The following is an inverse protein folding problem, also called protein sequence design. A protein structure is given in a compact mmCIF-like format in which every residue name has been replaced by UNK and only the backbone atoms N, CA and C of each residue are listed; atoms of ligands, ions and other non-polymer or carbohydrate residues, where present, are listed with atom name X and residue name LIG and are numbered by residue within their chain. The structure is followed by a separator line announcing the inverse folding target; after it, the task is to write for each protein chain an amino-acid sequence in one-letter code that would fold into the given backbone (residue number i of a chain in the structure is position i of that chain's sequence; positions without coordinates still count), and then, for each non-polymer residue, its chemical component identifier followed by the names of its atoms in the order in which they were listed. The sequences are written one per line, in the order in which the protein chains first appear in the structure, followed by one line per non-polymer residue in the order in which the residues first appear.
data_IF_346583555573
#
_entry.id   IF_346583555573
#
_cell.length_a   1.000
_cell.length_b   1.000
_cell.length_c   1.000
_cell.angle_alpha   90.00
_cell.angle_beta   90.00
_cell.angle_gamma   90.00
#
_symmetry.space_group_name_H-M   'P 1'
#
loop_
_entity.id
_entity.type
_entity.pdbx_description
1 polymer ?
#
# COMPACT_ATOMS: atom_id res chain seq x y z
N UNK A 1 -11.52 2.35 -5.79
CA UNK A 1 -11.84 1.29 -4.83
C UNK A 1 -10.12 0.75 -4.07
N UNK A 2 -10.48 0.01 -5.31
CA UNK A 2 -8.68 -0.67 -4.85
C UNK A 2 -7.69 0.01 -4.56
N UNK A 3 -7.52 1.08 -5.29
CA UNK A 3 -6.63 2.05 -5.76
C UNK A 3 -6.51 2.49 -4.10
N UNK A 4 -7.65 3.00 -3.44
CA UNK A 4 -7.41 4.10 -2.21
C UNK A 4 -6.64 3.48 -0.97
N UNK A 5 -6.94 1.77 -1.01
CA UNK A 5 -5.93 1.25 0.32
C UNK A 5 -4.25 1.29 -0.05
N UNK A 6 -3.95 1.17 -1.58
CA UNK A 6 -2.03 2.04 -2.14
C UNK A 6 -2.47 3.22 -1.78
N UNK A 7 -3.15 4.27 -1.99
CA UNK A 7 -2.66 5.45 -1.50
C UNK A 7 -2.29 5.60 -0.30
N UNK A 8 -3.59 5.36 1.22
CA UNK A 8 -4.13 5.80 2.28
C UNK A 8 -3.28 4.70 3.27
N UNK A 9 -3.09 3.42 2.81
CA UNK A 9 -2.74 2.36 4.18
C UNK A 9 -1.23 2.06 3.90
N UNK A 10 -0.30 1.88 4.68
CA UNK A 10 0.61 1.34 4.81
C UNK A 10 0.60 -0.87 4.70
N UNK A 11 1.29 -1.06 4.41
CA UNK A 11 2.76 -0.77 4.31
C UNK A 11 2.84 -0.61 2.80
N UNK A 12 2.01 -0.38 1.70
CA UNK A 12 2.40 0.18 0.21
C UNK A 12 3.37 1.27 -0.06
N UNK A 13 3.92 1.22 -1.04
CA UNK A 13 5.35 2.31 -0.43
C UNK A 13 5.32 3.19 -0.77
N UNK A 14 3.88 3.82 -1.39
CA UNK A 14 4.15 5.26 -1.42
C UNK A 14 3.62 5.69 -0.08
N UNK A 15 2.41 5.42 0.59
CA UNK A 15 2.41 5.74 2.01
C UNK A 15 4.12 5.40 2.99
N UNK A 16 4.40 4.38 2.71
CA UNK A 16 6.31 4.78 3.79
C UNK A 16 7.02 5.56 3.28
N UNK A 17 7.02 6.23 1.92
CA UNK A 17 7.69 7.24 1.74
C UNK A 17 7.23 8.34 1.57
N UNK A 18 6.21 8.68 2.27
CA UNK A 18 5.72 10.01 2.57
C UNK A 18 5.55 10.21 4.00
N UNK A 19 5.18 9.07 5.00
CA UNK A 19 5.72 9.06 6.67
C UNK A 19 7.20 8.78 6.55
N UNK A 20 8.54 8.42 6.21
CA UNK A 20 9.59 8.85 6.27
C UNK A 20 10.04 10.20 5.70
N UNK A 21 9.69 10.66 4.81
CA UNK A 21 9.72 11.88 4.23
C UNK A 21 9.03 13.00 5.33
N UNK A 22 8.08 13.30 5.96
CA UNK A 22 7.35 13.59 7.03
C UNK A 22 7.35 13.36 8.18
N UNK A 23 8.49 12.75 8.59
CA UNK A 23 8.88 11.98 9.75
C UNK A 23 7.36 12.15 10.67
N UNK A 24 6.55 11.07 10.01
CA UNK A 24 4.97 11.09 10.65
C UNK A 24 5.24 9.90 11.41
N UNK A 25 4.46 9.56 12.58
CA UNK A 25 3.68 8.51 13.14
C UNK A 25 3.52 7.43 11.84
N UNK A 26 3.92 6.38 12.01
CA UNK A 26 3.56 5.37 11.15
C UNK A 26 2.25 5.13 11.89
N UNK A 27 2.00 4.44 12.73
CA UNK A 27 0.83 4.03 13.80
C UNK A 27 -0.21 4.75 13.87
N UNK A 28 -0.29 6.18 13.90
CA UNK A 28 -0.91 7.13 13.85
C UNK A 28 -1.57 7.40 12.26
N UNK A 29 -0.44 7.41 11.15
CA UNK A 29 -0.87 7.64 9.19
C UNK A 29 -1.73 6.14 9.22
N UNK A 30 -0.82 4.77 9.76
CA UNK A 30 -2.28 3.70 9.49
C UNK A 30 -3.49 3.83 10.00
N UNK A 31 -3.86 4.26 10.96
CA UNK A 31 -5.13 4.22 11.96
C UNK A 31 -6.04 5.05 10.97
N UNK A 32 -5.51 6.62 10.60
CA UNK A 32 -6.26 7.52 9.94
C UNK A 32 -6.56 6.92 8.49
N UNK A 33 -5.12 6.40 8.13
CA UNK A 33 -5.67 6.33 6.90
C UNK A 33 -6.73 4.81 6.20
N UNK A 34 -7.10 3.89 7.23
CA UNK A 34 -7.84 3.11 7.34
C UNK A 34 -9.42 3.81 7.84
N UNK A 35 -9.16 4.17 8.59
CA UNK A 35 -10.52 5.46 8.88
C UNK A 35 -10.94 6.37 7.34
N UNK A 36 -10.17 6.90 6.60
CA UNK A 36 -10.58 7.87 5.52
C UNK A 36 -10.45 6.58 4.59
N UNK A 37 -10.02 5.31 4.41
CA UNK A 37 -9.95 4.55 3.02
C UNK A 37 -11.60 4.33 3.02
N UNK A 38 -12.23 3.85 4.61
CA UNK A 38 -13.81 3.97 3.97
C UNK A 38 -14.85 4.57 3.31
N UNK A 39 -15.17 5.59 4.19
CA UNK A 39 -15.80 6.00 3.11
C UNK A 39 -15.36 6.49 1.49
N UNK A 40 -13.77 6.39 1.48
CA UNK A 40 -13.26 6.47 -0.02
C UNK A 40 -13.83 5.66 -0.42
N UNK A 41 -13.42 4.55 0.20
CA UNK A 41 -14.01 3.17 -1.17
C UNK A 41 -15.58 3.35 -1.53
N UNK A 42 -16.33 3.93 -0.30
CA UNK A 42 -17.57 3.46 -0.83
C UNK A 42 -17.94 4.58 -1.73
N UNK A 43 -17.62 5.91 -1.80
CA UNK A 43 -17.69 6.62 -2.63
C UNK A 43 -17.03 6.58 -4.02
N UNK A 44 -15.91 6.61 -3.97
CA UNK A 44 -15.48 6.20 -5.66
C UNK A 44 -15.55 5.21 -6.01
N UNK A 45 -16.27 3.77 -5.37
CA UNK A 45 -16.19 2.48 -5.55
C UNK A 45 -17.61 2.31 -5.92
N UNK A 46 -18.61 1.90 -4.89
CA UNK A 46 -20.11 1.62 -5.47
C UNK A 46 -20.69 2.79 -5.69
N UNK A 47 -20.91 4.03 -5.44
CA UNK A 47 -20.99 5.34 -5.37
C UNK A 47 -20.75 5.86 -6.83
N UNK A 48 -19.95 6.08 -7.53
CA UNK A 48 -19.32 6.69 -8.20
C UNK A 48 -19.54 5.72 -9.39
N UNK A 49 -18.89 4.00 -9.32
CA UNK A 49 -19.24 3.42 -10.36
C UNK A 49 -20.63 3.06 -11.00
N UNK A 50 -21.77 3.65 -9.95
CA UNK A 50 -23.27 3.50 -10.27
C UNK A 50 -22.94 4.36 -11.18
N UNK A 51 -22.81 5.56 -10.99
CA UNK A 51 -22.68 7.10 -11.70
C UNK A 51 -22.24 6.76 -12.97
N UNK A 52 -21.04 5.88 -13.23
CA UNK A 52 -20.16 5.94 -14.48
C UNK A 52 -20.63 4.67 -15.07
N UNK A 53 -20.76 4.23 -14.48
CA UNK A 53 -21.89 3.15 -15.65
C UNK A 53 -23.29 3.56 -16.49
N UNK A 54 -23.81 4.21 -15.98
CA UNK A 54 -24.37 5.53 -16.34
C UNK A 54 -24.38 6.03 -17.66
N UNK A 55 -22.83 6.94 -17.38
CA UNK A 55 -22.41 7.31 -18.63
C UNK A 55 -21.79 7.30 -19.57
N UNK A 56 -21.23 5.88 -19.02
CA UNK A 56 -20.12 5.06 -20.04
C UNK A 56 -20.58 3.26 -19.92
N UNK A 57 -21.46 3.02 -20.65
CA UNK A 57 -22.18 1.57 -20.27
C UNK A 57 -20.78 1.13 -21.21
N UNK A 58 -20.03 0.39 -20.27
CA UNK A 58 -19.04 -0.82 -21.31
C UNK A 58 -19.33 -1.82 -20.49
N UNK A 59 -19.90 -2.82 -21.67
CA UNK A 59 -19.74 -4.27 -21.25
C UNK A 59 -18.59 -4.99 -20.43
N UNK A 60 -19.00 -5.98 -19.04
CA UNK A 60 -17.40 -6.70 -18.98
C UNK A 60 -17.17 -7.10 -20.18
N UNK A 61 -15.64 -7.55 -20.60
CA UNK A 61 -14.79 -8.07 -21.62
C UNK A 61 -15.50 -9.76 -21.30
N UNK A 62 -15.74 -10.42 -21.76
CA UNK A 62 -16.77 -11.95 -22.06
C UNK A 62 -15.52 -12.47 -21.60
N UNK A 63 -13.67 -12.51 -22.05
CA UNK A 63 -12.96 -13.37 -21.62
C UNK A 63 -12.15 -13.58 -20.74
N UNK A 64 -12.21 -12.65 -20.09
CA UNK A 64 -11.35 -12.30 -18.17
C UNK A 64 -12.42 -13.32 -17.17
N UNK A 65 -13.21 -13.45 -17.39
CA UNK A 65 -14.41 -14.11 -16.62
C UNK A 65 -13.85 -15.66 -16.61
N UNK A 66 -13.48 -16.05 -17.89
CA UNK A 66 -13.63 -17.29 -18.16
C UNK A 66 -11.72 -18.19 -17.42
N UNK A 67 -11.26 -16.77 -17.99
CA UNK A 67 -9.23 -17.24 -18.03
C UNK A 67 -8.96 -17.49 -16.63
N UNK A 68 -9.71 -16.61 -15.85
CA UNK A 68 -9.40 -16.98 -14.31
C UNK A 68 -10.31 -17.70 -13.37
N UNK A 69 -10.91 -18.30 -13.80
CA UNK A 69 -11.68 -19.52 -13.03
C UNK A 69 -10.54 -20.45 -12.82
N UNK A 70 -9.99 -21.09 -11.79
CA UNK A 70 -8.96 -21.51 -11.29
C UNK A 70 -9.56 -23.01 -11.60
N UNK A 71 -8.66 -23.90 -12.58
CA UNK A 71 -9.04 -25.14 -12.94
C UNK A 71 -9.11 -26.33 -12.15
N UNK A 72 -8.94 -26.29 -10.72
CA UNK A 72 -9.47 -26.97 -9.73
C UNK A 72 -9.89 -26.48 -8.31
N UNK A 73 -10.87 -26.84 -7.86
CA UNK A 73 -11.23 -26.14 -6.52
C UNK A 73 -10.65 -27.05 -5.44
N UNK A 74 -9.63 -28.01 -5.38
CA UNK A 74 -9.22 -28.78 -4.65
C UNK A 74 -8.58 -28.10 -4.00
N UNK A 75 -7.70 -27.04 -4.10
CA UNK A 75 -6.56 -26.50 -3.34
C UNK A 75 -6.75 -24.89 -3.02
N UNK A 76 -7.92 -24.97 -2.60
CA UNK A 76 -8.02 -23.37 -2.27
C UNK A 76 -8.39 -23.09 -0.77
N UNK A 77 -7.00 -21.81 -0.47
CA UNK A 77 -7.24 -21.91 0.94
C UNK A 77 -8.32 -21.08 1.52
N UNK A 78 -9.08 -21.89 2.96
CA UNK A 78 -10.02 -21.22 3.34
C UNK A 78 -9.77 -19.75 3.47
N UNK A 79 -11.26 -19.32 3.62
CA UNK A 79 -10.97 -17.34 3.45
C UNK A 79 -10.52 -16.77 5.03
N UNK A 80 -10.34 -17.63 5.64
CA UNK A 80 -10.06 -17.71 7.13
C UNK A 80 -8.38 -17.39 6.74
N UNK A 81 -7.73 -18.23 6.24
CA UNK A 81 -6.61 -18.18 6.08
C UNK A 81 -5.75 -17.16 4.92
N UNK A 82 -6.89 -17.12 4.27
CA UNK A 82 -6.12 -15.74 3.30
C UNK A 82 -6.18 -14.30 4.10
N UNK A 83 -7.56 -14.21 4.99
CA UNK A 83 -7.69 -13.06 5.60
C UNK A 83 -6.52 -12.75 6.41
N UNK A 84 -6.01 -14.16 7.15
CA UNK A 84 -4.86 -13.70 8.13
C UNK A 84 -3.58 -13.58 7.58
N UNK A 85 -2.89 -14.24 6.30
CA UNK A 85 -2.17 -13.26 5.60
C UNK A 85 -2.22 -11.98 5.38
N UNK A 86 -3.49 -11.39 5.11
CA UNK A 86 -3.61 -9.80 4.19
C UNK A 86 -3.64 -9.52 5.49
N UNK A 87 -4.32 -9.59 6.77
CA UNK A 87 -4.14 -8.94 8.14
C UNK A 87 -2.88 -8.89 8.55
N UNK A 88 -2.00 -9.74 9.04
CA UNK A 88 -0.77 -9.92 9.64
C UNK A 88 0.20 -8.81 9.37
N UNK A 89 0.81 -8.35 8.32
CA UNK A 89 1.91 -7.14 8.62
C UNK A 89 0.72 -6.19 9.01
N UNK A 90 -0.42 -5.69 8.56
CA UNK A 90 -1.27 -4.54 9.56
C UNK A 90 -1.39 -4.70 11.15
N UNK A 91 -1.70 -5.90 11.17
CA UNK A 91 -1.90 -6.40 12.92
C UNK A 91 -0.28 -6.27 14.07
N UNK A 92 1.00 -6.00 12.81
CA UNK A 92 1.96 -6.28 13.21
C UNK A 92 2.67 -4.88 13.67
N UNK A 93 2.29 -4.14 12.58
CA UNK A 93 2.52 -2.54 12.36
C UNK A 93 1.76 -2.02 13.50
N UNK A 94 0.30 -2.48 13.61
CA UNK A 94 -0.67 -1.68 14.84
C UNK A 94 -0.25 -2.15 16.15
N UNK A 95 0.13 -3.28 16.21
CA UNK A 95 1.18 -3.72 17.74
C UNK A 95 1.73 -2.99 18.20
N UNK A 96 2.97 -2.74 17.47
CA UNK A 96 4.68 -1.62 17.47
C UNK A 96 3.91 -0.16 17.34
N UNK A 97 3.26 -0.05 16.75
CA UNK A 97 2.21 1.33 16.89
C UNK A 97 1.52 1.45 18.41
N UNK A 98 0.77 0.51 19.03
CA UNK A 98 0.66 0.92 19.98
C UNK A 98 1.37 0.81 21.26
N UNK A 99 2.16 0.04 21.49
CA UNK A 99 3.82 -0.11 21.92
C UNK A 99 4.81 1.55 21.70
N UNK A 100 4.53 1.91 20.78
CA UNK A 100 5.15 2.96 20.72
C UNK A 100 4.16 4.54 21.35
N UNK A 101 3.05 4.61 21.22
CA UNK A 101 2.20 5.38 21.64
C UNK A 101 1.53 5.19 23.01
N UNK A 102 2.33 3.78 23.58
CA UNK A 102 2.16 3.64 25.24
C UNK A 102 3.26 4.00 25.99
N UNK A 103 4.31 4.81 25.34
CA UNK A 103 6.09 4.50 25.77
C UNK A 103 6.33 2.96 26.40
N UNK A 104 5.88 1.81 25.89
CA UNK A 104 6.17 1.25 26.11
C UNK A 104 7.65 0.20 25.57
N UNK A 105 8.26 0.93 24.80
CA UNK A 105 8.94 0.36 23.61
C UNK A 105 10.32 0.17 24.47
N UNK A 106 10.47 0.90 25.61
CA UNK A 106 11.76 0.43 26.83
C UNK A 106 11.80 -0.87 27.22
N UNK A 107 10.56 -1.45 27.26
CA UNK A 107 10.35 -2.75 27.65
C UNK A 107 11.54 -3.61 27.02
N UNK A 108 11.52 -5.12 27.43
CA UNK A 108 12.01 -5.99 26.62
C UNK A 108 10.79 -6.23 26.04
N UNK A 109 9.78 -6.98 26.14
CA UNK A 109 8.97 -7.70 25.21
C UNK A 109 7.67 -6.01 24.45
N UNK A 110 8.70 -4.65 24.79
CA UNK A 110 7.71 -3.92 23.63
C UNK A 110 9.14 -3.78 22.35
N UNK A 111 10.12 -4.19 22.99
CA UNK A 111 11.24 -4.23 22.06
C UNK A 111 10.92 -5.18 21.14
N UNK A 112 10.60 -6.32 21.00
CA UNK A 112 10.43 -7.50 20.41
C UNK A 112 9.17 -7.07 19.26
N UNK A 113 8.09 -6.55 19.90
CA UNK A 113 6.81 -5.79 19.15
C UNK A 113 7.08 -4.99 18.33
N UNK A 114 7.56 -3.86 18.73
CA UNK A 114 8.45 -2.53 17.81
C UNK A 114 9.08 -3.37 16.93
N UNK A 115 10.04 -4.30 16.80
CA UNK A 115 10.91 -5.16 15.84
C UNK A 115 10.20 -5.90 14.74
N UNK A 116 9.07 -6.83 15.37
CA UNK A 116 8.25 -7.60 15.11
C UNK A 116 7.38 -6.29 13.91
N UNK A 117 7.03 -5.48 14.49
CA UNK A 117 6.34 -4.94 13.55
C UNK A 117 6.93 -3.50 12.99
N UNK A 118 8.04 -3.65 12.55
CA UNK A 118 8.88 -2.63 11.53
C UNK A 118 8.49 -3.09 10.16
N UNK A 119 7.50 -2.09 9.20
CA UNK A 119 7.29 -2.88 7.84
C UNK A 119 8.65 -3.59 7.18
N UNK A 120 9.61 -3.93 7.25
CA UNK A 120 10.29 -4.95 6.40
C UNK A 120 10.38 -5.88 7.10
N UNK A 121 10.24 -6.28 8.84
CA UNK A 121 10.05 -7.77 9.33
C UNK A 121 8.45 -7.81 8.92
N UNK A 122 7.73 -6.89 9.44
CA UNK A 122 6.05 -7.79 9.34
C UNK A 122 6.04 -8.35 7.68
N UNK A 123 6.34 -7.69 6.51
CA UNK A 123 6.49 -8.33 5.46
C UNK A 123 6.87 -9.34 5.29
N UNK A 124 8.14 -9.33 5.80
CA UNK A 124 9.16 -10.69 5.93
C UNK A 124 8.39 -12.30 6.59
N UNK A 125 8.04 -11.96 7.58
CA UNK A 125 6.96 -12.62 8.54
C UNK A 125 6.00 -13.01 7.40
N UNK A 126 5.66 -11.97 6.53
CA UNK A 126 4.04 -11.99 6.29
C UNK A 126 3.94 -13.39 5.25
N UNK A 127 5.26 -13.26 4.21
CA UNK A 127 5.83 -13.37 3.32
C UNK A 127 6.02 -14.97 3.40
N UNK A 128 6.31 -15.27 4.38
CA UNK A 128 7.14 -16.61 4.97
C UNK A 128 5.88 -17.32 5.47
N UNK A 129 5.00 -16.52 6.40
CA UNK A 129 3.62 -17.43 6.36
C UNK A 129 2.59 -17.28 5.30
N UNK A 130 2.69 -16.76 4.42
CA UNK A 130 2.02 -16.86 2.77
C UNK A 130 2.62 -17.84 2.11
N UNK A 131 3.89 -18.23 2.21
CA UNK A 131 4.14 -19.50 1.72
C UNK A 131 3.96 -20.66 2.01
N UNK A 132 3.99 -20.88 3.72
CA UNK A 132 3.45 -22.06 4.41
C UNK A 132 2.07 -22.09 4.29
N UNK A 133 1.40 -21.18 4.61
CA UNK A 133 -0.50 -21.12 4.72
C UNK A 133 -0.96 -21.37 3.40
N UNK A 134 -0.08 -21.09 2.15
CA UNK A 134 -1.10 -20.36 0.89
C UNK A 134 -0.31 -21.67 0.23
N UNK A 135 1.08 -21.82 -0.11
CA UNK A 135 1.30 -23.09 -0.34
C UNK A 135 1.60 -24.47 0.04
N UNK A 136 2.86 -24.59 1.19
CA UNK A 136 2.77 -25.99 1.89
C UNK A 136 1.45 -26.57 2.44
N UNK A 137 0.59 -25.78 2.81
CA UNK A 137 -0.60 -26.30 3.84
C UNK A 137 -1.86 -26.67 2.65
N UNK A 138 -1.25 -26.14 1.44
CA UNK A 138 -2.43 -26.44 0.32
C UNK A 138 -1.78 -27.49 -0.97
N UNK A 139 -0.42 -28.50 0.03
CA UNK A 139 -0.13 -29.25 -0.84
C UNK A 139 0.57 -29.11 -1.96
N UNK A 140 0.82 -28.07 -2.45
CA UNK A 140 2.24 -27.56 -2.82
C UNK A 140 3.28 -28.00 -2.76
N UNK A 141 3.80 -28.57 -4.38
CA UNK A 141 5.03 -28.87 -3.93
C UNK A 141 6.32 -27.81 -3.80
N UNK A 142 7.30 -28.21 -3.40
CA UNK A 142 8.62 -26.90 -3.23
C UNK A 142 8.92 -26.19 -4.54
N UNK A 143 8.97 -27.02 -5.80
CA UNK A 143 8.82 -26.28 -6.43
C UNK A 143 7.93 -25.18 -7.45
N UNK A 144 6.88 -25.77 -7.11
CA UNK A 144 5.32 -25.16 -7.57
C UNK A 144 5.25 -23.61 -6.10
N UNK A 145 5.91 -23.61 -4.87
CA UNK A 145 5.87 -22.66 -4.36
C UNK A 145 7.12 -21.63 -4.78
N UNK A 146 8.41 -22.28 -5.35
CA UNK A 146 9.09 -21.38 -5.84
C UNK A 146 9.24 -21.41 -7.08
N UNK A 147 8.53 -21.48 -7.84
CA UNK A 147 8.16 -20.81 -8.73
C UNK A 147 6.92 -19.75 -8.81
N UNK A 148 5.98 -19.72 -8.09
CA UNK A 148 5.41 -18.49 -7.54
C UNK A 148 5.76 -17.51 -7.18
N UNK A 149 7.23 -17.74 -6.27
CA UNK A 149 7.71 -16.65 -5.77
C UNK A 149 8.91 -15.99 -6.43
N UNK A 150 9.16 -17.19 -7.80
CA UNK A 150 10.06 -16.79 -8.79
C UNK A 150 9.22 -15.60 -9.81
N UNK A 151 8.17 -15.99 -9.86
CA UNK A 151 7.38 -15.35 -10.97
C UNK A 151 6.53 -13.96 -10.62
N UNK A 152 6.72 -13.73 -8.86
CA UNK A 152 6.49 -12.55 -8.25
C UNK A 152 7.39 -11.42 -8.10
N UNK A 153 8.73 -11.43 -8.63
CA UNK A 153 9.61 -10.62 -8.79
C UNK A 153 9.94 -10.03 -9.71
N UNK A 154 9.40 -9.85 -11.11
CA UNK A 154 9.06 -9.26 -12.05
C UNK A 154 8.25 -8.21 -11.67
N UNK A 155 7.05 -8.13 -10.76
CA UNK A 155 6.34 -7.26 -9.94
C UNK A 155 6.82 -6.62 -9.45
N UNK A 156 7.40 -7.11 -8.79
CA UNK A 156 8.12 -6.22 -7.77
C UNK A 156 9.50 -5.67 -8.09
N UNK A 157 9.85 -6.41 -8.69
CA UNK A 157 10.98 -5.05 -9.54
C UNK A 157 10.47 -3.71 -10.16
N UNK A 158 9.87 -3.82 -11.06
CA UNK A 158 8.66 -3.07 -11.41
C UNK A 158 8.74 -1.89 -10.51
N UNK A 159 8.21 -2.34 -9.40
CA UNK A 159 8.07 -1.16 -8.25
C UNK A 159 9.19 -0.59 -7.75
N UNK A 160 10.19 -1.37 -7.60
CA UNK A 160 11.48 -0.80 -7.27
C UNK A 160 12.17 0.18 -7.72
N UNK A 161 12.02 -0.11 -9.45
CA UNK A 161 12.29 0.83 -10.38
C UNK A 161 11.84 1.85 -10.41
N UNK A 162 10.51 1.91 -10.39
CA UNK A 162 9.62 3.32 -10.09
C UNK A 162 10.09 4.34 -9.06
N UNK A 163 9.94 3.60 -7.76
CA UNK A 163 10.36 4.51 -6.46
C UNK A 163 11.49 4.85 -6.76
N UNK A 164 12.87 3.74 -6.86
CA UNK A 164 13.85 4.41 -6.82
C UNK A 164 14.05 5.57 -8.02
N UNK A 165 13.46 5.51 -9.20
CA UNK A 165 13.37 6.57 -10.55
C UNK A 165 12.59 7.92 -9.34
N UNK A 166 11.20 7.63 -9.06
CA UNK A 166 10.89 8.74 -8.60
C UNK A 166 11.68 9.79 -7.71
N UNK A 167 12.49 8.56 -6.54
CA UNK A 167 13.14 9.14 -5.45
C UNK A 167 14.98 9.92 -6.20
N UNK A 168 15.00 9.52 -7.38
CA UNK A 168 15.91 10.19 -7.75
C UNK A 168 15.71 11.33 -8.63
N UNK A 169 14.20 11.84 -8.94
CA UNK A 169 13.30 12.49 -9.82
C UNK A 169 13.74 13.40 -8.79
N UNK A 170 12.79 13.41 -7.60
CA UNK A 170 12.71 14.14 -5.97
C UNK A 170 14.42 14.56 -5.80
N UNK A 171 15.36 14.08 -6.26
CA UNK A 171 16.25 14.47 -5.33
C UNK A 171 17.03 15.70 -6.37
N UNK A 172 16.76 15.19 -7.93
CA UNK A 172 17.21 16.19 -9.14
C UNK A 172 16.21 17.66 -8.76
N UNK A 173 15.26 17.54 -8.46
CA UNK A 173 13.88 18.61 -7.85
C UNK A 173 15.06 19.55 -6.49
N UNK A 174 14.91 18.89 -6.21
CA UNK A 174 15.69 19.48 -4.52
C UNK A 174 17.21 19.87 -4.86
N UNK A 175 18.21 19.39 -5.72
CA UNK A 175 19.37 19.46 -6.02
C UNK A 175 19.61 21.05 -7.11
N UNK A 176 18.35 20.91 -7.58
CA UNK A 176 17.95 22.43 -9.09
C UNK A 176 17.72 23.63 -8.10
N UNK A 177 17.39 23.69 -6.97
CA UNK A 177 16.64 24.38 -6.23
C UNK A 177 15.18 25.00 -6.37
N UNK A 178 14.33 24.21 -7.55
CA UNK A 178 13.33 24.31 -7.75
C UNK A 178 12.23 23.90 -6.95
N UNK A 179 12.61 23.11 -5.31
CA UNK A 179 12.05 22.90 -4.52
C UNK A 179 11.37 24.28 -3.94
N UNK A 180 12.25 25.04 -3.81
CA UNK A 180 12.70 25.86 -2.64
C UNK A 180 12.10 27.03 -3.21
N UNK A 181 11.83 27.44 -5.00
CA UNK A 181 11.06 28.18 -5.29
C UNK A 181 9.48 28.07 -5.62
N UNK A 182 9.25 26.67 -5.44
CA UNK A 182 7.81 26.17 -5.50
C UNK A 182 7.01 26.55 -3.84
N UNK A 183 8.08 26.06 -2.73
CA UNK A 183 7.87 26.45 -1.15
C UNK A 183 7.86 27.63 -1.36
N UNK A 184 8.58 28.90 -1.24
CA UNK A 184 8.35 30.01 -1.37
C UNK A 184 7.26 30.81 -2.11
N UNK A 185 6.62 30.15 -3.18
CA UNK A 185 5.37 30.69 -3.91
C UNK A 185 4.32 30.58 -2.96
N UNK A 186 4.23 29.40 -2.43
CA UNK A 186 3.12 28.43 -1.80
C UNK A 186 3.28 29.14 -0.43
N UNK A 187 3.91 29.75 0.06
CA UNK A 187 4.50 30.82 1.17
C UNK A 187 3.78 32.44 1.04
N UNK A 188 4.37 33.09 0.00
CA UNK A 188 3.88 33.88 -0.53
C UNK A 188 2.12 34.39 -1.09
N UNK A 189 1.61 33.11 -1.89
CA UNK A 189 0.68 33.21 -2.02
C UNK A 189 -0.67 32.82 -0.45
N UNK A 190 -0.27 32.89 0.25
CA UNK A 190 -0.87 32.53 2.08
C UNK A 190 -1.81 31.67 1.45
N UNK A 191 -1.70 30.60 0.56
CA UNK A 191 -2.70 29.58 0.40
C UNK A 191 -1.87 28.51 1.73
N UNK A 192 -3.24 28.02 2.27
CA UNK A 192 -2.89 26.86 3.16
C UNK A 192 -1.70 25.31 2.59
N UNK A 193 -0.71 25.57 3.04
CA UNK A 193 0.34 24.09 2.51
C UNK A 193 -0.73 22.90 2.16
N UNK A 194 -1.66 22.35 2.84
CA UNK A 194 -2.06 21.62 2.38
C UNK A 194 -3.17 21.25 1.14
N UNK A 195 -3.83 22.52 1.03
CA UNK A 195 -4.39 22.90 -0.12
C UNK A 195 -3.89 22.61 -1.47
N UNK A 196 -2.28 23.17 -1.14
CA UNK A 196 -1.25 23.68 -2.28
C UNK A 196 -0.64 22.18 -2.74
N UNK A 197 0.05 21.25 -1.93
CA UNK A 197 0.04 20.01 -1.73
C UNK A 197 -0.77 19.14 -2.67
N UNK A 198 -2.18 19.36 -2.18
CA UNK A 198 -3.70 18.56 -3.05
C UNK A 198 -3.42 19.23 -4.21
N UNK A 199 -3.33 20.19 -4.32
CA UNK A 199 -3.59 20.81 -5.93
C UNK A 199 -2.43 20.33 -6.93
N UNK A 200 -1.34 20.05 -6.26
CA UNK A 200 -0.11 19.94 -7.04
C UNK A 200 -0.05 18.53 -7.09
N UNK A 201 -0.33 17.44 -6.20
CA UNK A 201 -0.76 15.91 -6.89
C UNK A 201 -2.15 15.73 -7.77
N UNK A 202 -2.97 16.82 -7.55
CA UNK A 202 -4.20 16.32 -8.68
C UNK A 202 -3.61 16.76 -9.99
N UNK A 203 -2.96 18.28 -9.89
CA UNK A 203 -2.38 18.69 -11.55
C UNK A 203 -1.48 17.63 -12.08
N UNK A 204 -0.49 16.89 -11.14
CA UNK A 204 0.39 15.57 -11.65
C UNK A 204 -0.54 13.98 -12.51
N UNK A 205 -1.19 14.13 -11.59
CA UNK A 205 -2.03 12.72 -11.63
C UNK A 205 -2.89 12.91 -13.17
N UNK A 206 -3.53 14.39 -13.17
CA UNK A 206 -4.31 14.66 -14.81
C UNK A 206 -3.33 14.63 -16.07
N UNK A 207 -2.11 14.89 -15.60
CA UNK A 207 -1.25 15.30 -16.43
C UNK A 207 -0.40 13.95 -17.04
N UNK A 208 0.01 12.88 -15.69
CA UNK A 208 0.33 11.42 -16.22
C UNK A 208 -0.99 10.76 -16.51
N UNK A 209 -2.46 11.17 -16.29
CA UNK A 209 -3.16 10.07 -16.99
C UNK A 209 -3.37 8.64 -15.93
N UNK A 210 -2.82 8.98 -14.49
CA UNK A 210 -2.72 7.37 -14.11
C UNK A 210 -3.47 7.86 -12.95
#
# INVERSE_FOLDING_TARGET
GLSTLHAFVPPHPGPLTAIGALNANLGITLALGLIVAIPTVIISGPLFGRLAAKWVPIAAPENEAEAEAPKSAENRPSFGTALSVILLPVVLMLAASIVDLTGQNTTAWGRVIAFLGTPLVALLITTVFAMVALGYMQKFSRDAVNGMVGQSFGSVAGIILIVAAGGGFKQTLVDSGIGDVIANSITESAMNPLIAGWLVAVLIRLATGS
#
